data_IF_049617706831
#
_entry.id   IF_049617706831
#
_cell.length_a   1.000
_cell.length_b   1.000
_cell.length_c   1.000
_cell.angle_alpha   90.00
_cell.angle_beta   90.00
_cell.angle_gamma   90.00
#
_symmetry.space_group_name_H-M   'P 1'
#
loop_
_entity.id
_entity.type
_entity.pdbx_description
1 polymer ?
#
# COMPACT_ATOMS: atom_id res chain seq x y z
N UNK A 1 14.49 -26.25 3.62
CA UNK A 1 15.37 -24.94 3.91
C UNK A 1 13.62 -24.21 3.63
N UNK A 2 13.46 -22.81 3.99
CA UNK A 2 12.28 -22.41 3.57
C UNK A 2 12.69 -20.77 3.23
N UNK A 3 11.83 -20.08 2.39
CA UNK A 3 12.99 -18.73 2.34
C UNK A 3 11.34 -17.66 2.16
N UNK A 4 11.44 -16.35 2.92
CA UNK A 4 9.65 -15.70 3.21
C UNK A 4 10.73 -14.74 2.52
N UNK A 5 9.41 -14.20 1.44
CA UNK A 5 10.08 -13.09 0.40
C UNK A 5 8.53 -12.48 0.86
N UNK A 6 9.17 -10.64 0.87
CA UNK A 6 8.14 -10.08 1.49
C UNK A 6 8.54 -8.36 0.53
N UNK A 7 7.55 -7.98 0.26
CA UNK A 7 7.45 -6.69 -0.83
C UNK A 7 7.87 -5.30 0.38
N UNK A 8 8.57 -4.86 0.13
CA UNK A 8 8.59 -3.15 0.41
C UNK A 8 8.32 -2.27 -0.20
N UNK A 9 7.91 -0.62 0.67
CA UNK A 9 7.34 -0.32 -0.38
C UNK A 9 7.72 0.29 -1.58
N UNK A 10 9.19 0.03 -1.66
CA UNK A 10 9.90 0.19 -3.61
C UNK A 10 9.57 -0.34 -4.63
N UNK A 11 9.04 -1.82 -4.05
CA UNK A 11 8.06 -2.48 -4.90
C UNK A 11 7.22 -2.13 -5.65
N UNK A 12 5.95 -1.26 -5.07
CA UNK A 12 5.01 -0.68 -5.56
C UNK A 12 5.85 0.33 -6.44
N UNK A 13 6.60 1.79 -5.77
CA UNK A 13 6.56 3.09 -6.21
C UNK A 13 7.78 2.99 -7.50
N UNK A 14 8.79 1.92 -7.22
CA UNK A 14 9.81 1.50 -8.22
C UNK A 14 9.97 0.56 -9.28
N UNK A 15 9.51 -1.19 -8.65
CA UNK A 15 9.27 -1.89 -9.64
C UNK A 15 8.08 -2.11 -10.52
N UNK A 16 6.72 -2.11 -9.69
CA UNK A 16 5.72 -1.98 -10.06
C UNK A 16 5.20 -0.94 -11.32
N UNK A 17 5.54 0.17 -10.74
CA UNK A 17 5.71 1.74 -11.79
C UNK A 17 6.62 0.85 -12.77
N UNK A 18 7.97 0.63 -13.30
CA UNK A 18 8.29 0.21 -14.40
C UNK A 18 7.76 -0.73 -15.07
N UNK A 19 7.16 -1.82 -14.42
CA UNK A 19 6.46 -2.76 -15.06
C UNK A 19 5.13 -2.47 -15.54
N UNK A 20 4.61 -1.39 -15.15
CA UNK A 20 3.19 -0.83 -15.71
C UNK A 20 3.37 -0.24 -17.13
N UNK A 21 4.96 0.86 -16.74
CA UNK A 21 4.99 1.69 -18.59
C UNK A 21 5.73 0.84 -19.08
N UNK A 22 5.90 -0.18 -18.92
CA UNK A 22 6.82 -1.47 -19.72
C UNK A 22 5.18 -2.19 -20.79
N UNK A 23 4.56 -2.65 -19.69
CA UNK A 23 2.75 -2.94 -20.22
C UNK A 23 2.35 -2.09 -21.46
N UNK A 24 2.52 -0.80 -20.81
CA UNK A 24 1.99 0.32 -21.63
C UNK A 24 2.23 0.21 -22.88
N UNK A 25 3.76 0.07 -23.00
CA UNK A 25 4.56 0.06 -23.96
C UNK A 25 4.22 -0.99 -24.90
N UNK A 26 4.42 -2.28 -24.50
CA UNK A 26 3.91 -3.46 -25.09
C UNK A 26 2.31 -3.33 -25.72
N UNK A 27 1.20 -3.12 -24.99
CA UNK A 27 0.28 -3.20 -24.99
C UNK A 27 0.09 -1.63 -26.22
N UNK A 28 0.67 -0.78 -26.44
CA UNK A 28 0.67 0.35 -26.94
C UNK A 28 -0.56 1.78 -26.39
N UNK A 29 -1.18 1.16 -25.72
CA UNK A 29 -2.08 2.14 -24.61
C UNK A 29 -2.51 1.94 -23.06
N UNK A 30 -2.64 2.26 -22.13
CA UNK A 30 -3.11 2.62 -20.91
C UNK A 30 -4.58 1.59 -20.85
N UNK A 31 -5.29 2.03 -21.35
CA UNK A 31 -6.78 1.58 -21.53
C UNK A 31 -6.43 0.15 -22.19
N UNK A 32 -5.81 -0.03 -22.87
CA UNK A 32 -5.49 -1.54 -23.28
C UNK A 32 -5.10 -2.55 -22.32
N UNK A 33 -4.14 -2.01 -21.46
CA UNK A 33 -3.29 -2.29 -19.98
C UNK A 33 -4.54 -2.84 -19.46
N UNK A 34 -5.29 -1.86 -18.80
CA UNK A 34 -6.40 -1.73 -17.94
C UNK A 34 -7.24 -2.77 -18.41
N UNK A 35 -7.57 -3.06 -19.66
CA UNK A 35 -8.69 -4.23 -19.81
C UNK A 35 -7.92 -5.60 -19.62
N UNK A 36 -6.94 -5.59 -20.55
CA UNK A 36 -6.49 -6.85 -20.85
C UNK A 36 -5.61 -7.54 -19.58
N UNK A 37 -5.17 -6.86 -18.41
CA UNK A 37 -4.96 -7.20 -17.32
C UNK A 37 -5.42 -7.04 -16.06
N UNK A 38 -6.35 -8.01 -15.79
CA UNK A 38 -7.23 -8.18 -14.40
C UNK A 38 -6.47 -7.71 -12.97
N UNK A 39 -5.20 -8.37 -13.00
CA UNK A 39 -4.38 -8.90 -11.94
C UNK A 39 -3.33 -8.29 -11.39
N UNK A 40 -3.36 -6.70 -12.26
CA UNK A 40 -1.14 -5.91 -12.24
C UNK A 40 -0.98 -6.65 -10.89
N UNK A 41 -0.95 -6.47 -9.78
CA UNK A 41 0.01 -6.81 -8.76
C UNK A 41 0.81 -8.05 -8.86
N UNK A 42 -0.43 -9.18 -9.42
CA UNK A 42 -0.20 -10.49 -9.06
C UNK A 42 0.43 -10.86 -10.55
N UNK A 43 0.31 -9.91 -11.48
CA UNK A 43 0.90 -10.44 -12.95
C UNK A 43 2.37 -9.81 -12.44
N UNK A 44 2.06 -8.86 -11.92
CA UNK A 44 3.79 -7.64 -11.74
C UNK A 44 4.70 -9.12 -11.09
N UNK A 45 4.18 -10.12 -9.90
CA UNK A 45 4.92 -10.83 -9.17
C UNK A 45 5.29 -12.13 -9.70
N UNK A 46 4.47 -12.67 -10.22
CA UNK A 46 4.51 -13.86 -11.20
C UNK A 46 5.39 -13.51 -12.30
N UNK A 47 5.48 -12.37 -13.21
CA UNK A 47 6.86 -12.22 -13.97
C UNK A 47 8.03 -11.91 -13.30
N UNK A 48 8.11 -11.70 -12.26
CA UNK A 48 9.57 -10.82 -11.62
C UNK A 48 10.09 -12.30 -10.63
N UNK A 49 8.88 -13.17 -10.42
CA UNK A 49 9.43 -14.64 -9.57
C UNK A 49 9.83 -15.74 -10.81
N UNK A 50 9.40 -15.62 -12.09
CA UNK A 50 9.68 -16.55 -13.05
C UNK A 50 11.05 -16.20 -13.21
N UNK A 51 11.43 -15.03 -13.42
CA UNK A 51 12.53 -14.25 -13.84
C UNK A 51 13.72 -15.23 -12.52
N UNK A 52 13.24 -15.26 -11.49
CA UNK A 52 14.08 -15.26 -10.47
C UNK A 52 14.27 -17.55 -10.25
N UNK A 53 13.22 -17.89 -10.17
CA UNK A 53 12.79 -19.54 -10.35
C UNK A 53 13.48 -19.62 -11.75
N UNK A 54 14.00 -19.30 -12.72
CA UNK A 54 14.71 -19.68 -13.77
C UNK A 54 16.23 -19.70 -13.33
N UNK A 55 16.78 -18.56 -12.82
CA UNK A 55 18.11 -18.47 -12.29
C UNK A 55 17.93 -19.76 -10.83
N UNK A 56 16.87 -19.50 -10.17
CA UNK A 56 16.83 -20.46 -9.00
C UNK A 56 16.84 -22.06 -9.38
N UNK A 57 16.40 -22.06 -10.55
CA UNK A 57 16.76 -23.70 -11.04
C UNK A 57 17.72 -23.84 -11.37
N UNK A 58 18.78 -23.36 -11.84
CA UNK A 58 20.27 -23.51 -12.48
C UNK A 58 21.01 -24.21 -10.71
N UNK A 59 20.41 -23.72 -9.63
CA UNK A 59 21.15 -24.13 -8.42
C UNK A 59 20.62 -25.16 -7.82
N UNK A 60 19.02 -25.20 -8.09
CA UNK A 60 18.49 -26.43 -6.58
C UNK A 60 16.83 -26.09 -8.00
N UNK A 61 17.17 -28.03 -8.19
CA UNK A 61 15.66 -27.86 -9.24
C UNK A 61 14.16 -28.49 -8.51
N UNK A 62 14.79 -28.16 -7.07
CA UNK A 62 13.45 -28.83 -6.23
C UNK A 62 12.77 -28.10 -5.37
N UNK A 63 12.01 -26.89 -5.78
CA UNK A 63 11.43 -25.80 -5.01
C UNK A 63 9.79 -25.95 -5.31
N UNK A 64 9.01 -25.26 -4.46
CA UNK A 64 7.67 -24.65 -4.25
C UNK A 64 7.30 -23.26 -3.92
N UNK A 65 6.67 -22.68 -4.54
CA UNK A 65 6.85 -21.34 -4.06
C UNK A 65 4.99 -21.02 -3.85
N UNK A 66 4.99 -20.93 -3.03
CA UNK A 66 3.38 -21.11 -2.09
C UNK A 66 3.59 -19.07 -2.03
N UNK A 67 2.46 -18.34 -2.58
CA UNK A 67 2.24 -16.94 -2.65
C UNK A 67 1.08 -16.60 -0.96
N UNK A 68 0.77 -15.62 -0.86
CA UNK A 68 -0.20 -15.08 0.36
C UNK A 68 -1.31 -15.62 -0.54
N UNK A 69 -1.76 -15.80 -1.42
CA UNK A 69 -3.34 -15.67 -2.19
C UNK A 69 -3.18 -16.91 -2.39
N UNK A 70 -2.22 -18.11 -2.41
CA UNK A 70 -2.55 -19.69 -2.33
C UNK A 70 -3.58 -20.38 -1.72
N UNK A 71 -4.68 -21.16 -2.02
CA UNK A 71 -5.47 -21.50 -1.27
C UNK A 71 -5.74 -22.78 -1.59
N UNK A 72 -6.01 -23.99 -1.12
CA UNK A 72 -6.49 -25.28 -1.19
C UNK A 72 -8.53 -24.99 -1.66
N UNK A 73 -8.84 -26.35 -2.57
CA UNK A 73 -10.41 -25.97 -2.99
C UNK A 73 -11.19 -25.93 -2.07
N UNK A 74 -11.41 -25.70 -0.74
CA UNK A 74 -11.78 -25.88 0.65
C UNK A 74 -11.52 -23.82 0.70
N UNK A 75 -10.99 -23.37 0.21
CA UNK A 75 -10.75 -21.49 0.03
C UNK A 75 -10.13 -21.53 1.45
N UNK A 76 -9.20 -22.28 1.98
CA UNK A 76 -8.29 -22.52 3.48
C UNK A 76 -6.94 -22.05 2.60
N UNK A 77 -5.89 -21.30 3.54
CA UNK A 77 -4.85 -21.13 2.95
C UNK A 77 -3.97 -21.53 3.02
N UNK A 78 -2.73 -21.92 1.97
CA UNK A 78 -2.35 -23.51 2.27
C UNK A 78 -1.10 -22.41 3.02
N UNK A 79 -0.86 -21.47 3.31
CA UNK A 79 0.12 -20.68 3.91
C UNK A 79 -0.17 -20.13 4.81
N UNK A 80 0.28 -19.49 6.50
CA UNK A 80 0.30 -18.56 7.30
C UNK A 80 1.09 -17.32 7.31
N UNK A 81 1.12 -16.64 6.42
CA UNK A 81 2.52 -15.32 6.12
C UNK A 81 2.59 -15.21 7.24
N UNK A 82 1.68 -14.34 8.20
CA UNK A 82 2.01 -14.06 9.42
C UNK A 82 2.92 -14.39 10.54
N UNK A 83 2.63 -15.71 10.45
CA UNK A 83 3.40 -16.70 11.31
C UNK A 83 4.65 -17.01 10.86
N UNK A 84 4.58 -17.19 8.91
CA UNK A 84 6.50 -16.99 8.77
C UNK A 84 7.17 -16.36 9.17
N UNK A 85 6.14 -15.23 8.87
CA UNK A 85 7.76 -13.81 9.54
C UNK A 85 7.60 -13.63 10.91
N UNK A 86 7.13 -14.21 11.46
CA UNK A 86 7.58 -13.74 13.11
C UNK A 86 8.65 -15.04 13.54
N UNK A 87 8.56 -16.23 12.68
CA UNK A 87 9.36 -17.30 13.03
C UNK A 87 10.73 -17.45 12.17
N UNK A 88 10.66 -16.61 10.82
CA UNK A 88 11.63 -15.73 10.14
C UNK A 88 12.83 -14.42 10.72
N UNK A 89 12.14 -14.07 12.18
CA UNK A 89 12.28 -13.29 12.21
C UNK A 89 11.78 -11.63 11.99
N UNK A 90 11.53 -11.86 10.63
CA UNK A 90 10.99 -10.78 9.53
C UNK A 90 10.15 -9.52 10.47
N UNK A 91 9.37 -10.06 11.03
CA UNK A 91 8.04 -9.51 11.50
C UNK A 91 7.57 -9.74 12.60
N UNK A 92 7.40 -9.19 13.47
CA UNK A 92 7.18 -9.67 15.01
C UNK A 92 5.12 -9.38 14.46
N UNK A 93 4.67 -10.89 15.63
CA UNK A 93 3.14 -11.08 14.78
C UNK A 93 2.33 -10.78 16.46
N UNK A 94 1.82 -9.70 16.26
CA UNK A 94 0.84 -9.42 17.22
C UNK A 94 -0.56 -10.26 17.44
N UNK A 95 -0.63 -11.48 17.76
CA UNK A 95 -2.36 -12.03 18.40
C UNK A 95 -2.79 -11.42 19.18
N UNK A 96 -4.24 -11.15 18.98
CA UNK A 96 -5.16 -10.61 20.19
C UNK A 96 -4.85 -11.80 21.39
N UNK A 97 -4.46 -12.75 21.44
CA UNK A 97 -4.31 -13.90 22.48
C UNK A 97 -3.38 -13.57 23.41
N UNK A 98 -2.24 -13.02 22.77
CA UNK A 98 -1.09 -12.40 23.66
C UNK A 98 -1.17 -11.00 24.31
N UNK A 99 -2.78 -10.50 24.23
CA UNK A 99 -2.87 -9.07 24.92
C UNK A 99 -4.82 -9.22 25.51
N UNK A 100 -4.50 -10.78 25.69
CA UNK A 100 -5.73 -10.31 26.94
C UNK A 100 -5.54 -9.78 28.29
N UNK A 101 -6.19 -9.22 28.69
CA UNK A 101 -6.19 -8.60 30.17
C UNK A 101 -7.22 -8.96 30.68
N UNK A 102 -7.38 -9.35 32.64
CA UNK A 102 -8.33 -9.87 33.32
C UNK A 102 -9.80 -8.60 33.40
N UNK A 103 -10.58 -9.19 33.09
CA UNK A 103 -12.06 -8.24 33.10
C UNK A 103 -11.96 -7.39 32.04
N UNK A 104 -11.50 -7.44 30.97
CA UNK A 104 -11.69 -6.52 29.62
C UNK A 104 -11.93 -7.16 28.30
N UNK A 105 -13.33 -6.93 27.76
CA UNK A 105 -13.61 -7.43 26.61
C UNK A 105 -12.86 -7.04 25.37
N UNK A 106 -12.09 -7.72 25.17
CA UNK A 106 -11.04 -7.71 23.92
C UNK A 106 -10.57 -8.64 23.06
N UNK A 107 -10.59 -8.58 21.84
CA UNK A 107 -11.65 -7.86 20.82
C UNK A 107 -13.26 -8.09 20.87
N UNK A 108 -13.99 -7.09 21.08
CA UNK A 108 -15.52 -7.38 21.12
C UNK A 108 -16.15 -8.81 19.68
N UNK A 109 -16.58 -9.20 20.61
CA UNK A 109 -17.78 -10.39 20.31
C UNK A 109 -18.19 -10.21 18.84
N UNK A 110 -18.03 -10.76 18.02
CA UNK A 110 -19.09 -10.57 16.46
C UNK A 110 -18.19 -9.90 15.60
N UNK A 111 -17.15 -8.88 15.19
CA UNK A 111 -16.34 -8.28 14.67
C UNK A 111 -15.42 -8.58 13.66
N UNK A 112 -15.30 -10.15 13.68
CA UNK A 112 -14.20 -10.88 13.37
C UNK A 112 -15.79 -11.73 12.37
N UNK A 113 -15.76 -11.18 10.68
CA UNK A 113 -16.72 -11.83 10.02
C UNK A 113 -16.51 -13.21 10.36
N UNK A 114 -17.84 -14.59 9.69
CA UNK A 114 -17.94 -15.68 9.75
C UNK A 114 -16.96 -16.71 9.55
N UNK A 115 -15.89 -16.77 8.95
CA UNK A 115 -15.00 -16.90 8.23
C UNK A 115 -13.76 -17.34 9.24
N UNK A 116 -13.82 -16.17 10.37
CA UNK A 116 -12.03 -15.55 11.03
C UNK A 116 -12.45 -16.04 12.27
N UNK A 117 -12.20 -17.35 12.88
CA UNK A 117 -11.98 -17.62 14.27
C UNK A 117 -10.39 -16.94 14.91
N UNK A 118 -10.39 -16.61 16.12
CA UNK A 118 -9.29 -16.11 16.94
C UNK A 118 -8.00 -16.56 16.15
N UNK A 119 -7.64 -17.83 15.44
CA UNK A 119 -6.43 -18.25 15.59
C UNK A 119 -6.53 -17.49 13.90
N UNK A 120 -7.05 -17.03 12.85
CA UNK A 120 -7.22 -16.86 11.82
C UNK A 120 -7.42 -15.63 11.36
N UNK A 121 -7.14 -14.53 12.27
CA UNK A 121 -7.47 -13.04 11.91
C UNK A 121 -6.29 -12.70 11.29
N UNK A 122 -6.50 -12.05 9.42
CA UNK A 122 -5.82 -11.30 8.73
C UNK A 122 -5.61 -9.83 9.32
N UNK A 123 -6.13 -9.03 9.88
CA UNK A 123 -6.06 -7.65 10.35
C UNK A 123 -5.17 -7.72 11.61
N UNK A 124 -4.07 -8.35 11.20
CA UNK A 124 -2.98 -8.06 12.42
C UNK A 124 -1.95 -7.35 11.59
N UNK A 125 -1.24 -6.11 12.03
CA UNK A 125 -0.59 -4.91 11.73
C UNK A 125 0.60 -5.81 11.84
N UNK A 126 1.57 -6.16 11.47
CA UNK A 126 3.23 -6.82 10.72
C UNK A 126 3.84 -5.23 11.01
N UNK A 127 4.51 -5.56 12.39
CA UNK A 127 5.74 -4.46 12.51
C UNK A 127 7.07 -5.10 11.64
N UNK A 128 7.66 -4.29 10.84
CA UNK A 128 8.45 -4.81 10.54
C UNK A 128 9.88 -4.23 11.02
N UNK A 129 10.63 -4.80 11.98
CA UNK A 129 11.84 -4.22 12.85
C UNK A 129 12.95 -4.76 11.72
N UNK A 130 13.93 -3.92 11.56
CA UNK A 130 15.31 -4.36 11.24
C UNK A 130 15.36 -4.46 10.16
N UNK A 131 15.26 -3.09 9.22
CA UNK A 131 16.67 -3.28 8.26
C UNK A 131 17.62 -2.05 8.57
N UNK A 132 18.84 -2.20 9.13
CA UNK A 132 19.36 -0.76 9.23
C UNK A 132 19.16 0.06 8.09
N UNK A 133 18.82 1.40 8.52
CA UNK A 133 19.39 2.30 8.12
C UNK A 133 20.66 3.11 8.01
N UNK A 134 21.54 2.47 6.57
CA UNK A 134 22.78 3.17 6.68
C UNK A 134 22.20 4.47 6.02
N UNK A 135 22.76 5.48 7.33
CA UNK A 135 22.81 6.80 7.60
C UNK A 135 22.64 7.13 9.03
N UNK A 136 24.03 7.47 9.29
CA UNK A 136 24.30 8.68 10.24
C UNK A 136 23.81 10.11 9.70
N UNK A 137 23.86 11.27 10.10
CA UNK A 137 24.37 11.53 11.57
C UNK A 137 23.73 12.49 12.06
N UNK A 138 23.51 12.73 13.31
CA UNK A 138 23.34 13.55 14.74
C UNK A 138 21.78 14.07 14.79
N UNK A 139 21.22 13.74 15.99
CA UNK A 139 21.32 14.80 16.68
C UNK A 139 20.16 15.96 17.02
N UNK A 140 19.07 15.70 18.14
CA UNK A 140 18.28 16.52 18.76
C UNK A 140 18.88 17.74 19.55
N UNK A 141 18.54 18.77 19.28
CA UNK A 141 18.68 19.97 20.25
C UNK A 141 16.93 20.91 20.28
N UNK A 142 16.09 20.57 21.26
CA UNK A 142 15.14 21.84 21.62
C UNK A 142 16.04 22.95 21.85
N UNK A 143 15.13 24.24 21.62
CA UNK A 143 15.27 24.91 22.45
C UNK A 143 14.12 25.70 21.59
N UNK A 144 13.61 26.17 22.85
CA UNK A 144 12.27 27.07 23.11
C UNK A 144 12.47 28.50 23.52
N UNK A 145 11.61 29.37 22.86
CA UNK A 145 11.37 30.48 23.52
C UNK A 145 12.14 31.99 23.42
N UNK A 146 10.94 32.93 23.00
CA UNK A 146 11.49 34.35 23.10
C UNK A 146 11.55 35.78 22.15
N UNK A 147 10.77 36.30 21.22
CA UNK A 147 11.48 37.30 20.82
C UNK A 147 10.33 38.20 19.89
N UNK A 148 9.09 39.23 20.54
CA UNK A 148 8.10 39.86 19.73
C UNK A 148 9.10 40.39 18.45
N UNK A 149 7.90 40.98 17.66
CA UNK A 149 8.07 42.37 17.05
C UNK A 149 7.20 42.11 16.29
N UNK A 150 6.40 43.27 16.32
CA UNK A 150 5.26 44.10 15.42
C UNK A 150 5.87 44.70 14.25
N UNK A 151 4.89 44.61 13.43
CA UNK A 151 4.36 45.85 12.53
C UNK A 151 2.94 45.84 12.26
N UNK A 152 1.73 46.70 12.52
CA UNK A 152 0.76 47.08 11.55
C UNK A 152 1.10 47.95 10.49
N UNK A 153 -0.06 47.42 9.39
CA UNK A 153 -0.13 48.38 8.68
C UNK A 153 -1.79 48.04 8.02
N UNK A 154 -2.55 48.47 8.10
CA UNK A 154 -4.30 48.90 7.85
C UNK A 154 -3.65 50.14 6.66
N UNK A 155 -4.84 49.38 5.52
CA UNK A 155 -5.36 50.70 4.88
C UNK A 155 -6.76 50.20 3.91
N UNK A 156 -7.86 50.80 4.63
CA UNK A 156 -9.44 50.58 3.63
C UNK A 156 -8.88 51.19 2.49
N UNK A 157 -9.67 51.18 1.44
CA UNK A 157 -11.21 51.67 0.91
C UNK A 157 -11.58 51.23 -0.18
N UNK A 158 -12.78 50.40 -0.25
CA UNK A 158 -14.01 51.58 -0.63
C UNK A 158 -14.30 51.73 -1.93
N UNK A 159 -15.52 50.78 -2.46
CA UNK A 159 -16.58 51.79 -3.43
C UNK A 159 -16.43 52.06 -5.03
N UNK A 160 -17.55 51.79 -5.26
CA UNK A 160 -18.98 51.11 -6.02
C UNK A 160 -18.85 51.30 -7.47
N UNK A 161 -20.39 50.53 -7.82
CA UNK A 161 -21.08 51.44 -9.35
C UNK A 161 -20.34 51.11 -10.62
N UNK A 162 -20.90 51.00 -11.86
CA UNK A 162 -22.29 50.38 -12.15
C UNK A 162 -22.50 50.33 -13.49
N UNK A 163 -23.58 49.12 -13.81
CA UNK A 163 -24.54 49.15 -15.35
C UNK A 163 -23.74 49.79 -16.56
N UNK A 164 -23.66 49.10 -17.91
CA UNK A 164 -24.89 48.91 -18.58
C UNK A 164 -24.92 48.00 -19.83
N UNK A 165 -25.82 47.91 -20.34
CA UNK A 165 -26.94 47.04 -21.19
C UNK A 165 -26.64 47.32 -22.31
N UNK A 166 -27.49 46.15 -22.93
CA UNK A 166 -28.15 46.21 -23.85
C UNK A 166 -27.14 46.18 -25.58
N UNK A 167 -27.41 45.45 -26.69
CA UNK A 167 -28.79 44.56 -27.39
C UNK A 167 -28.57 43.92 -28.33
N UNK A 168 -28.99 42.68 -28.45
CA UNK A 168 -30.18 42.26 -29.99
C UNK A 168 -29.14 42.24 -31.03
N UNK A 169 -29.15 40.81 -31.60
CA UNK A 169 -30.57 40.10 -32.28
C UNK A 169 -30.52 38.65 -32.76
N UNK A 170 -31.42 37.97 -32.71
CA UNK A 170 -32.22 37.63 -33.86
C UNK A 170 -31.11 36.87 -34.80
N UNK A 171 -31.51 35.44 -35.58
CA UNK A 171 -33.12 34.32 -35.73
C UNK A 171 -32.60 32.90 -36.04
N UNK A 172 -33.36 32.15 -35.76
CA UNK A 172 -33.95 31.36 -36.31
C UNK A 172 -32.52 30.04 -37.48
N UNK A 173 -33.14 28.67 -37.85
CA UNK A 173 -34.22 27.70 -37.73
C UNK A 173 -33.46 26.47 -37.81
N UNK A 174 -33.74 25.77 -37.45
CA UNK A 174 -34.67 24.16 -37.96
C UNK A 174 -33.81 23.39 -38.90
N UNK A 175 -34.02 22.40 -38.35
CA UNK A 175 -33.85 21.11 -39.10
C UNK A 175 -33.31 20.16 -38.22
#
# INVERSE_FOLDING_TARGET
MALLILSTPNMFDVAFRKWVVQKTMEFGSFDKVSELVTSPIQNFLEDRLDVMSDKLRELEENFEILHDYSMTPQRRPKILMQTCGHVAGAAFYYQPRHFREENVDWPPPGKMGPNLSPSSSPNVKLKITGLPNRGGVDQVQDVRDVGEMSSDSSNSSDSSDDERDSKKTASSSKS
#
